data_IF_480488166018
#
_entry.id   IF_480488166018
#
_cell.length_a   1.000
_cell.length_b   1.000
_cell.length_c   1.000
_cell.angle_alpha   90.00
_cell.angle_beta   90.00
_cell.angle_gamma   90.00
#
_symmetry.space_group_name_H-M   'P 1'
#
loop_
_entity.id
_entity.type
_entity.pdbx_description
1 polymer ?
#
# COMPACT_ATOMS: atom_id res chain seq x y z
N UNK A 1 6.86 -8.86 66.10
CA UNK A 1 5.52 -8.66 65.40
C UNK A 1 6.18 -7.78 63.92
N UNK A 2 6.97 -8.59 63.01
CA UNK A 2 7.10 -7.34 62.22
C UNK A 2 6.48 -7.29 61.04
N UNK A 3 5.70 -5.71 60.73
CA UNK A 3 4.70 -5.55 59.78
C UNK A 3 5.24 -5.98 58.00
N UNK A 4 4.40 -6.94 57.83
CA UNK A 4 4.96 -7.22 56.44
C UNK A 4 4.40 -5.38 55.49
N UNK A 5 5.43 -5.62 54.67
CA UNK A 5 6.14 -4.31 53.91
C UNK A 5 4.47 -4.99 52.24
N UNK A 6 3.90 -4.18 52.01
CA UNK A 6 3.36 -4.53 51.16
C UNK A 6 3.65 -4.64 49.88
N UNK A 7 3.55 -5.75 49.24
CA UNK A 7 3.82 -6.39 47.88
C UNK A 7 3.56 -5.21 46.87
N UNK A 8 4.92 -4.88 46.14
CA UNK A 8 4.54 -3.86 45.37
C UNK A 8 3.49 -4.67 44.05
N UNK A 9 2.74 -3.93 43.56
CA UNK A 9 1.92 -4.74 42.45
C UNK A 9 2.58 -4.79 41.57
N UNK A 10 3.16 -6.10 40.77
CA UNK A 10 3.69 -6.75 39.16
C UNK A 10 3.64 -5.69 38.31
N UNK A 11 3.93 -4.79 38.18
CA UNK A 11 4.17 -3.69 37.05
C UNK A 11 3.74 -4.38 35.82
N UNK A 12 3.95 -5.33 35.42
CA UNK A 12 4.21 -5.87 34.31
C UNK A 12 2.97 -6.64 34.37
N UNK A 13 2.15 -7.35 35.23
CA UNK A 13 0.81 -7.21 35.10
C UNK A 13 -0.54 -6.48 35.18
N UNK A 14 -0.28 -5.13 35.50
CA UNK A 14 -1.01 -4.27 35.45
C UNK A 14 -2.08 -4.49 34.32
N UNK A 15 -3.47 -4.48 34.54
CA UNK A 15 -4.68 -5.05 33.90
C UNK A 15 -5.32 -3.67 33.54
N UNK A 16 -5.67 -2.40 34.53
CA UNK A 16 -6.01 -1.34 34.50
C UNK A 16 -4.89 -0.14 33.52
N UNK A 17 -5.64 -0.02 32.76
CA UNK A 17 -5.40 1.15 32.02
C UNK A 17 -6.27 2.13 31.60
N UNK A 18 -5.33 3.55 31.31
CA UNK A 18 -6.32 4.50 31.63
C UNK A 18 -7.59 4.84 29.33
N UNK A 19 -6.62 3.55 29.12
CA UNK A 19 -7.37 3.77 27.92
C UNK A 19 -8.53 2.28 27.49
N UNK A 20 -9.54 2.71 26.93
CA UNK A 20 -10.77 1.53 26.71
C UNK A 20 -10.19 0.66 25.79
N UNK A 21 -9.14 1.12 24.85
CA UNK A 21 -8.35 0.11 23.54
C UNK A 21 -7.24 0.74 23.39
N UNK A 22 -6.23 -0.29 23.97
CA UNK A 22 -5.35 -0.30 23.31
C UNK A 22 -4.49 -0.43 21.82
N UNK A 23 -5.20 -1.10 21.04
CA UNK A 23 -5.49 -1.32 19.60
C UNK A 23 -4.91 -0.09 18.96
N UNK A 24 -6.06 0.94 19.40
CA UNK A 24 -5.73 2.13 18.69
C UNK A 24 -4.51 2.91 18.11
N UNK A 25 -3.48 2.40 19.42
CA UNK A 25 -2.23 2.99 19.09
C UNK A 25 -1.42 1.80 18.43
N UNK A 26 -1.99 0.87 18.08
CA UNK A 26 -0.66 0.47 17.05
C UNK A 26 -0.42 0.65 15.83
N UNK A 27 0.35 0.54 15.21
CA UNK A 27 0.96 1.38 13.63
C UNK A 27 0.23 1.06 12.77
N UNK A 28 -0.73 -0.30 12.79
CA UNK A 28 -1.38 -0.82 11.77
C UNK A 28 -2.61 -1.04 12.46
N UNK A 29 -3.21 -0.15 12.95
CA UNK A 29 -4.39 -0.29 13.63
C UNK A 29 -5.43 1.00 12.35
N UNK A 30 -6.30 0.11 11.90
CA UNK A 30 -6.84 0.66 10.70
C UNK A 30 -8.70 0.80 11.64
N UNK A 31 -8.67 2.11 11.84
CA UNK A 31 -10.28 2.57 12.76
C UNK A 31 -11.27 1.63 11.97
N UNK A 32 -12.67 1.66 12.98
CA UNK A 32 -13.67 1.01 12.61
C UNK A 32 -14.37 1.71 11.53
N UNK A 33 -14.58 3.18 11.70
CA UNK A 33 -15.27 4.11 11.49
C UNK A 33 -13.75 5.07 10.43
N UNK A 34 -13.88 5.35 9.76
CA UNK A 34 -13.47 6.79 8.90
C UNK A 34 -13.92 7.56 8.60
N UNK A 35 -14.15 8.26 9.90
CA UNK A 35 -14.55 9.60 9.77
C UNK A 35 -14.13 10.89 9.27
N UNK A 36 -15.16 11.43 8.46
CA UNK A 36 -14.62 12.89 7.65
C UNK A 36 -13.48 12.77 6.74
N UNK A 37 -13.51 12.02 5.95
CA UNK A 37 -12.95 11.53 4.82
C UNK A 37 -13.55 10.98 3.48
N UNK A 38 -15.11 10.46 4.11
CA UNK A 38 -15.75 9.92 3.29
C UNK A 38 -16.09 10.49 1.57
N UNK A 39 -15.83 12.06 1.34
CA UNK A 39 -15.32 12.35 0.00
C UNK A 39 -13.57 12.02 -1.05
N UNK A 40 -13.08 11.96 0.39
CA UNK A 40 -12.02 11.91 -0.44
C UNK A 40 -11.57 10.26 -0.90
N UNK A 41 -12.66 9.31 0.05
CA UNK A 41 -12.50 7.76 0.16
C UNK A 41 -13.61 7.54 -1.17
N UNK A 42 -14.72 8.17 -1.53
CA UNK A 42 -15.32 8.19 -2.67
C UNK A 42 -14.21 8.31 -3.92
N UNK A 43 -13.63 9.86 -3.84
CA UNK A 43 -12.97 10.01 -5.16
C UNK A 43 -12.09 9.14 -5.23
N UNK A 44 -11.46 8.52 -4.32
CA UNK A 44 -10.34 6.98 -5.04
C UNK A 44 -11.50 6.40 -5.34
N UNK A 45 -11.91 5.85 -4.85
CA UNK A 45 -13.29 4.42 -5.33
C UNK A 45 -13.93 4.72 -6.46
N UNK A 46 -14.11 6.35 -7.28
CA UNK A 46 -14.27 6.64 -8.41
C UNK A 46 -13.07 6.44 -9.62
N UNK A 47 -12.05 6.75 -8.98
CA UNK A 47 -10.63 6.34 -10.04
C UNK A 47 -10.60 4.69 -10.29
N UNK A 48 -10.87 3.82 -9.34
CA UNK A 48 -10.80 2.32 -9.54
C UNK A 48 -11.76 1.32 -9.65
N UNK A 49 -13.20 2.51 -9.90
CA UNK A 49 -14.20 1.97 -10.50
C UNK A 49 -14.20 0.93 -12.00
N UNK A 50 -13.18 1.84 -12.70
CA UNK A 50 -13.25 1.02 -14.18
C UNK A 50 -12.62 -0.47 -14.09
N UNK A 51 -11.71 -0.49 -13.18
CA UNK A 51 -10.64 -1.98 -13.05
C UNK A 51 -11.65 -2.73 -12.49
N UNK A 52 -12.95 -2.60 -11.46
CA UNK A 52 -13.97 -3.42 -11.48
C UNK A 52 -14.96 -3.88 -12.60
N UNK A 53 -14.61 -3.47 -13.75
CA UNK A 53 -15.44 -4.00 -15.02
C UNK A 53 -13.84 -4.43 -16.11
N UNK A 54 -12.96 -4.66 -15.43
CA UNK A 54 -11.46 -4.74 -16.60
C UNK A 54 -10.79 -3.81 -17.03
N UNK A 55 -11.37 -2.90 -17.05
CA UNK A 55 -10.60 -1.21 -17.63
C UNK A 55 -9.12 -1.45 -16.96
N UNK A 56 -8.64 -0.16 -17.19
CA UNK A 56 -7.51 0.45 -16.60
C UNK A 56 -8.17 1.70 -15.29
N UNK A 57 -7.66 1.56 -14.39
CA UNK A 57 -7.76 2.59 -13.48
C UNK A 57 -7.57 4.18 -14.09
N UNK A 58 -8.40 5.02 -13.49
CA UNK A 58 -7.62 6.25 -13.49
C UNK A 58 -6.76 6.74 -12.12
N UNK A 59 -5.41 7.14 -12.69
CA UNK A 59 -4.38 7.55 -11.58
C UNK A 59 -4.26 8.31 -10.93
N UNK A 60 -4.32 8.44 -9.18
CA UNK A 60 -4.40 9.15 -8.56
C UNK A 60 -2.98 9.89 -7.94
N UNK A 61 -2.98 11.11 -7.18
CA UNK A 61 -2.44 11.17 -6.17
C UNK A 61 -2.95 11.86 -4.91
N UNK A 62 -2.90 12.15 -3.93
CA UNK A 62 -2.98 12.08 -2.50
C UNK A 62 -2.11 13.02 -2.05
N UNK A 63 -2.37 14.01 -2.01
CA UNK A 63 -1.58 15.17 -1.32
C UNK A 63 -2.02 15.70 0.16
N UNK A 64 -1.81 16.09 0.71
CA UNK A 64 -2.04 16.97 2.12
C UNK A 64 -0.64 16.75 3.47
N UNK A 65 -1.02 17.10 4.63
CA UNK A 65 0.16 17.34 5.40
C UNK A 65 0.12 15.91 6.18
N UNK A 66 1.36 15.62 6.87
CA UNK A 66 1.11 14.27 7.81
C UNK A 66 0.08 14.36 8.34
N UNK A 67 0.37 12.39 8.59
CA UNK A 67 -1.23 12.58 10.02
C UNK A 67 -2.48 12.65 9.65
N UNK A 68 -2.88 13.26 8.12
CA UNK A 68 -4.20 13.61 7.84
C UNK A 68 -4.74 12.11 7.32
N UNK A 69 -4.35 10.93 7.70
CA UNK A 69 -5.38 9.93 7.43
C UNK A 69 -5.23 8.95 6.11
N UNK A 70 -4.18 9.58 5.39
CA UNK A 70 -3.76 9.37 3.69
C UNK A 70 -4.01 7.81 3.61
N UNK A 71 -2.57 7.55 4.44
CA UNK A 71 -2.28 6.22 4.08
C UNK A 71 -3.32 5.58 4.84
N UNK A 72 -4.15 5.35 5.71
CA UNK A 72 -5.26 5.09 6.14
C UNK A 72 -6.49 4.54 5.52
N UNK A 73 -6.29 6.04 4.19
CA UNK A 73 -7.63 6.01 3.16
C UNK A 73 -7.43 4.73 2.45
N UNK A 74 -5.80 4.42 2.11
CA UNK A 74 -5.71 3.60 1.01
C UNK A 74 -5.79 2.22 1.60
N UNK A 75 -5.70 1.94 2.64
CA UNK A 75 -5.92 0.85 3.17
C UNK A 75 -7.05 0.36 3.83
N UNK A 76 -8.09 1.28 3.64
CA UNK A 76 -9.57 0.75 3.64
C UNK A 76 -10.23 1.23 2.25
N UNK A 77 -9.61 1.48 1.54
CA UNK A 77 -9.54 1.04 0.29
C UNK A 77 -9.45 -0.10 0.05
N UNK A 78 -8.03 -0.66 0.04
CA UNK A 78 -7.77 -1.87 -0.43
C UNK A 78 -8.36 -3.01 0.47
N UNK A 79 -9.16 -2.88 1.87
CA UNK A 79 -9.75 -3.62 2.67
C UNK A 79 -11.17 -3.63 1.78
N UNK A 80 -11.77 -2.86 1.17
CA UNK A 80 -12.96 -2.90 0.58
C UNK A 80 -12.73 -3.29 -0.96
N UNK A 81 -11.60 -3.22 -1.34
CA UNK A 81 -11.43 -4.12 -2.47
C UNK A 81 -11.15 -5.62 -2.69
N UNK A 82 -10.64 -6.33 -1.52
CA UNK A 82 -10.12 -7.33 -1.40
C UNK A 82 -11.72 -8.06 -0.76
N UNK A 83 -12.63 -7.16 -0.14
CA UNK A 83 -13.98 -7.89 0.16
C UNK A 83 -14.83 -8.30 -1.05
N UNK A 84 -14.49 -7.45 -2.42
CA UNK A 84 -15.91 -7.23 -2.93
C UNK A 84 -15.01 -7.99 -4.33
N UNK A 85 -13.30 -8.14 -4.80
CA UNK A 85 -13.29 -8.41 -5.91
C UNK A 85 -11.72 -8.76 -6.22
N UNK A 86 -12.00 -9.98 -7.00
CA UNK A 86 -10.61 -10.97 -6.68
C UNK A 86 -10.15 -11.21 -8.35
N UNK A 87 -10.70 -9.75 -9.25
CA UNK A 87 -10.16 -9.27 -10.27
C UNK A 87 -8.91 -8.13 -9.84
N UNK A 88 -9.16 -7.27 -9.38
CA UNK A 88 -8.34 -6.19 -8.44
C UNK A 88 -7.45 -6.86 -7.55
N UNK A 89 -5.45 -6.42 -7.63
CA UNK A 89 -4.94 -6.85 -6.79
C UNK A 89 -4.34 -5.87 -6.64
N UNK A 90 -4.53 -5.27 -5.36
CA UNK A 90 -4.24 -4.07 -4.32
C UNK A 90 -2.16 -4.66 -4.33
N UNK A 91 -1.75 -3.65 -3.93
CA UNK A 91 -0.52 -3.61 -3.68
C UNK A 91 0.48 -1.94 -2.99
N UNK A 92 0.59 -2.34 -1.46
CA UNK A 92 0.80 -1.11 -0.95
C UNK A 92 2.94 -1.54 -0.94
N UNK A 93 3.18 -0.38 -1.47
CA UNK A 93 4.96 -0.19 -1.29
C UNK A 93 5.41 1.29 -0.53
N UNK A 94 5.84 1.00 0.67
CA UNK A 94 6.51 2.59 1.56
C UNK A 94 7.41 3.06 0.51
N UNK A 95 7.33 3.52 -0.15
CA UNK A 95 8.60 4.12 -0.80
C UNK A 95 9.85 5.11 0.05
N UNK A 96 9.49 5.03 1.23
CA UNK A 96 10.78 5.22 2.14
C UNK A 96 11.90 4.01 2.57
N UNK A 97 11.10 2.73 2.24
CA UNK A 97 11.93 1.59 2.85
C UNK A 97 12.07 0.92 1.16
N UNK A 98 11.06 1.19 0.15
CA UNK A 98 11.30 0.73 -1.08
C UNK A 98 12.07 1.97 -1.92
N UNK A 99 12.86 2.14 -1.95
CA UNK A 99 13.02 3.85 -2.61
C UNK A 99 13.61 3.71 -4.20
N UNK A 100 13.98 2.31 -4.80
CA UNK A 100 14.34 2.14 -6.37
C UNK A 100 13.13 0.94 -7.05
N UNK A 101 13.37 1.36 -8.11
CA UNK A 101 12.51 0.64 -9.16
C UNK A 101 12.63 -0.81 -8.65
N UNK A 102 13.87 -1.33 -8.63
CA UNK A 102 13.69 -2.78 -8.28
C UNK A 102 12.88 -3.48 -7.35
N UNK A 103 13.08 -2.42 -6.45
CA UNK A 103 12.17 -2.83 -4.37
C UNK A 103 10.88 -2.53 -4.75
N UNK A 104 10.41 -1.17 -5.69
CA UNK A 104 9.22 -1.25 -6.20
C UNK A 104 8.21 -2.83 -6.37
N UNK A 105 8.65 -3.24 -7.99
CA UNK A 105 8.77 -4.08 -8.27
C UNK A 105 8.80 -5.33 -8.06
N UNK A 106 9.73 -5.67 -6.54
CA UNK A 106 9.77 -7.14 -5.56
C UNK A 106 8.87 -6.78 -5.14
N UNK A 107 8.14 -5.64 -4.40
CA UNK A 107 6.74 -6.09 -3.56
C UNK A 107 5.77 -6.43 -4.48
N UNK A 108 5.69 -5.73 -5.70
CA UNK A 108 4.48 -6.40 -6.55
C UNK A 108 4.54 -7.55 -6.78
N UNK A 109 5.40 -7.99 -6.90
CA UNK A 109 5.95 -9.50 -7.50
C UNK A 109 5.97 -10.20 -6.00
N UNK A 110 5.95 -10.33 -5.24
CA UNK A 110 6.13 -10.80 -3.76
C UNK A 110 4.71 -10.98 -3.71
N UNK A 111 3.46 -9.18 -3.59
CA UNK A 111 2.10 -9.84 -3.34
C UNK A 111 1.42 -10.84 -4.04
N UNK A 112 1.94 -10.68 -5.74
CA UNK A 112 1.25 -11.98 -6.93
C UNK A 112 1.36 -12.93 -6.92
N UNK A 113 2.76 -13.47 -6.54
CA UNK A 113 3.11 -15.04 -6.58
C UNK A 113 3.02 -15.37 -5.09
N UNK A 114 3.00 -14.71 -3.82
CA UNK A 114 3.26 -14.90 -2.45
C UNK A 114 4.78 -15.12 -2.06
N UNK A 115 5.59 -15.17 -2.96
CA UNK A 115 6.96 -15.46 -2.65
C UNK A 115 7.89 -14.33 -2.65
N UNK A 116 8.93 -14.20 -2.51
CA UNK A 116 10.25 -13.72 -2.95
C UNK A 116 10.57 -13.72 -4.70
N UNK A 117 10.98 -12.85 -5.58
CA UNK A 117 11.63 -13.41 -6.61
C UNK A 117 13.10 -14.55 -6.40
N UNK A 118 13.60 -14.91 -7.55
CA UNK A 118 14.72 -15.95 -6.92
C UNK A 118 15.91 -15.29 -6.59
N UNK A 119 16.40 -15.41 -5.56
CA UNK A 119 17.40 -14.64 -4.83
C UNK A 119 18.95 -14.46 -5.53
N UNK A 120 19.03 -15.49 -6.82
CA UNK A 120 20.42 -15.53 -7.48
C UNK A 120 20.02 -14.75 -9.32
N UNK A 121 20.39 -13.13 -8.60
CA UNK A 121 20.80 -12.57 -10.19
C UNK A 121 19.27 -12.06 -11.09
N UNK A 122 18.40 -12.47 -10.76
CA UNK A 122 17.51 -12.23 -11.49
C UNK A 122 17.10 -10.46 -11.89
N UNK A 123 17.04 -10.59 -12.99
CA UNK A 123 17.28 -8.63 -13.73
C UNK A 123 16.05 -8.21 -13.41
N UNK A 124 15.76 -6.97 -13.46
CA UNK A 124 14.56 -5.80 -13.27
C UNK A 124 13.80 -6.31 -14.35
N UNK A 125 13.99 -6.45 -15.61
CA UNK A 125 13.54 -6.65 -16.36
C UNK A 125 12.66 -8.31 -16.58
N UNK A 126 13.12 -8.95 -16.11
CA UNK A 126 12.64 -10.26 -15.71
C UNK A 126 11.29 -10.08 -14.79
N UNK A 127 11.58 -9.18 -13.50
CA UNK A 127 10.72 -9.43 -12.56
C UNK A 127 9.68 -8.52 -13.26
N UNK A 128 9.87 -7.31 -14.09
CA UNK A 128 8.69 -6.85 -14.99
C UNK A 128 7.55 -7.49 -15.49
N UNK A 129 8.59 -8.26 -16.27
CA UNK A 129 7.97 -9.13 -17.40
C UNK A 129 7.07 -9.90 -16.61
N UNK A 130 7.27 -10.79 -15.73
CA UNK A 130 6.47 -11.42 -15.02
C UNK A 130 5.47 -11.06 -13.97
N UNK A 131 5.54 -9.68 -13.50
CA UNK A 131 4.37 -8.87 -13.06
C UNK A 131 3.82 -8.57 -14.24
N UNK A 132 4.07 -8.04 -15.09
CA UNK A 132 3.06 -7.37 -15.92
C UNK A 132 2.55 -8.71 -16.90
N UNK A 133 2.98 -9.78 -17.35
CA UNK A 133 2.50 -10.71 -18.10
C UNK A 133 1.33 -11.60 -17.22
N UNK A 134 1.47 -11.56 -16.13
CA UNK A 134 0.61 -12.29 -14.62
C UNK A 134 -1.07 -11.59 -14.84
N UNK A 135 -0.76 -9.79 -14.85
CA UNK A 135 -1.92 -9.03 -14.78
C UNK A 135 -2.31 -9.30 -16.16
N UNK A 136 -1.94 -9.49 -17.28
CA UNK A 136 -2.29 -9.91 -18.92
C UNK A 136 -3.17 -11.10 -18.57
N UNK A 137 -2.30 -12.66 -18.40
CA UNK A 137 -3.02 -13.80 -18.27
C UNK A 137 -4.04 -14.18 -17.41
N UNK A 138 -3.77 -13.59 -16.31
CA UNK A 138 -5.10 -13.78 -15.79
C UNK A 138 -6.03 -12.93 -15.58
N UNK A 139 -6.15 -11.74 -16.14
CA UNK A 139 -7.12 -11.15 -16.19
C UNK A 139 -6.95 -9.84 -14.87
N UNK A 140 -6.16 -9.87 -14.60
CA UNK A 140 -5.99 -8.72 -13.18
C UNK A 140 -5.24 -7.71 -13.30
N UNK A 141 -6.09 -6.85 -12.64
CA UNK A 141 -5.80 -5.11 -12.49
C UNK A 141 -5.06 -4.87 -11.24
N UNK A 142 -3.77 -4.43 -11.39
CA UNK A 142 -2.58 -4.14 -10.55
C UNK A 142 -3.39 -2.54 -10.06
N UNK A 143 -3.24 -2.56 -8.38
CA UNK A 143 -3.84 -0.73 -7.79
C UNK A 143 -2.16 -0.92 -6.99
N UNK A 144 -1.78 -0.31 -7.70
CA UNK A 144 -0.35 0.62 -6.87
C UNK A 144 -0.25 1.48 -6.24
N UNK A 145 -0.40 1.44 -4.61
CA UNK A 145 -0.49 2.44 -3.57
C UNK A 145 1.31 2.82 -3.83
N UNK A 146 1.71 3.71 -4.07
CA UNK A 146 3.09 4.32 -3.99
C UNK A 146 3.05 5.32 -2.52
N UNK A 147 3.41 4.67 -1.31
CA UNK A 147 3.16 5.51 -0.30
C UNK A 147 4.09 6.22 0.16
N UNK A 148 4.08 7.74 0.39
CA UNK A 148 5.85 8.86 0.84
C UNK A 148 6.53 8.58 -0.74
N UNK A 149 5.93 8.93 -2.08
CA UNK A 149 6.50 8.56 -3.28
C UNK A 149 7.74 9.63 -3.15
N UNK A 150 7.70 10.95 -2.78
CA UNK A 150 8.55 11.80 -2.64
C UNK A 150 10.04 11.18 -1.87
N UNK A 151 10.20 9.82 -1.93
CA UNK A 151 11.56 9.09 -1.50
C UNK A 151 12.03 8.67 -2.58
N UNK A 152 11.33 9.06 -4.10
CA UNK A 152 11.77 8.24 -4.99
C UNK A 152 12.25 9.56 -5.93
N UNK A 153 12.15 10.42 -5.17
CA UNK A 153 12.82 11.77 -5.87
C UNK A 153 14.13 11.85 -6.52
N UNK A 154 14.60 11.30 -5.43
CA UNK A 154 16.27 11.10 -5.23
C UNK A 154 16.57 10.43 -6.43
N UNK A 155 17.91 10.74 -7.15
CA UNK A 155 18.09 9.86 -8.37
C UNK A 155 17.32 9.82 -9.66
N UNK A 156 15.92 10.43 -9.66
CA UNK A 156 15.33 10.24 -10.95
C UNK A 156 14.49 9.09 -10.61
N UNK A 157 14.27 8.13 -9.12
CA UNK A 157 13.76 6.75 -9.37
C UNK A 157 12.41 6.72 -9.89
N UNK A 158 12.17 7.98 -9.18
CA UNK A 158 10.33 7.92 -9.19
C UNK A 158 9.97 8.48 -11.03
N UNK A 159 10.58 9.12 -12.05
CA UNK A 159 10.61 8.70 -13.57
C UNK A 159 10.69 7.25 -13.50
N UNK A 160 11.12 6.41 -13.14
CA UNK A 160 11.73 5.09 -13.59
C UNK A 160 10.46 4.45 -13.23
N UNK A 161 10.33 4.57 -12.20
CA UNK A 161 8.82 4.05 -11.35
C UNK A 161 7.46 3.80 -11.90
N UNK A 162 7.13 5.11 -12.38
CA UNK A 162 6.16 5.63 -12.92
C UNK A 162 6.24 4.93 -14.61
N UNK A 163 7.07 5.42 -15.48
CA UNK A 163 7.53 4.77 -16.62
C UNK A 163 6.62 3.54 -16.67
N UNK A 164 7.72 2.66 -16.04
CA UNK A 164 6.82 1.38 -15.91
C UNK A 164 5.77 0.58 -15.72
N UNK A 165 5.04 1.61 -14.49
CA UNK A 165 3.27 1.06 -14.13
C UNK A 165 2.91 1.81 -15.32
N UNK A 166 2.76 2.71 -15.79
CA UNK A 166 1.73 3.60 -16.36
C UNK A 166 2.09 2.77 -18.18
N UNK A 167 3.15 2.13 -18.22
CA UNK A 167 3.54 1.90 -19.79
C UNK A 167 3.30 0.48 -19.65
N UNK A 168 3.41 -0.09 -18.95
CA UNK A 168 3.49 -2.03 -18.50
C UNK A 168 2.81 -2.00 -19.80
N UNK A 169 1.93 -1.85 -20.09
CA UNK A 169 1.01 -2.21 -21.29
C UNK A 169 1.94 -2.20 -22.85
N UNK A 170 2.73 -1.34 -23.00
CA UNK A 170 3.35 -1.24 -24.11
C UNK A 170 3.95 -2.44 -24.09
N UNK A 171 5.02 -2.90 -23.30
CA UNK A 171 5.64 -3.85 -22.86
C UNK A 171 4.96 -5.17 -23.15
N UNK A 172 3.68 -5.52 -22.69
CA UNK A 172 3.29 -6.73 -22.29
C UNK A 172 1.46 -6.14 -22.60
N UNK A 173 1.11 -6.78 -23.93
CA UNK A 173 -0.32 -5.83 -24.32
C UNK A 173 -1.18 -7.01 -23.04
N UNK A 174 -2.19 -5.84 -22.67
CA UNK A 174 -3.36 -6.49 -22.08
C UNK A 174 -3.44 -6.45 -20.30
N UNK A 175 -1.55 -5.79 -20.71
CA UNK A 175 -1.09 -5.47 -19.08
C UNK A 175 -1.67 -4.51 -18.33
N UNK A 176 -2.59 -4.31 -17.26
CA UNK A 176 -3.69 -3.54 -16.68
C UNK A 176 -3.09 -2.71 -15.23
N UNK A 177 -2.40 -1.57 -15.11
CA UNK A 177 -1.65 -0.89 -13.93
C UNK A 177 -2.23 0.41 -13.75
N UNK A 178 -2.82 0.31 -12.59
CA UNK A 178 -2.64 1.84 -11.81
C UNK A 178 -2.05 2.12 -10.75
N UNK A 179 -1.63 3.37 -10.73
CA UNK A 179 -0.83 4.38 -9.53
C UNK A 179 -1.67 5.37 -9.13
N UNK A 180 -1.46 5.07 -7.56
CA UNK A 180 -2.16 6.23 -6.10
C UNK A 180 -0.94 6.50 -5.76
N UNK A 181 -0.81 7.71 -6.19
CA UNK A 181 0.64 8.01 -5.43
C UNK A 181 0.19 8.93 -4.63
N UNK A 182 0.86 8.65 -2.78
CA UNK A 182 0.51 9.31 -1.56
C UNK A 182 1.68 10.22 -1.41
N UNK A 183 1.69 11.88 -1.12
CA UNK A 183 2.87 13.02 -0.79
C UNK A 183 2.30 13.38 0.65
N UNK A 184 3.48 13.80 1.30
CA UNK A 184 3.07 14.56 1.89
C UNK A 184 3.40 16.29 2.27
N UNK A 185 2.89 17.15 2.04
CA UNK A 185 3.43 18.48 1.39
C UNK A 185 4.68 18.34 2.21
N UNK A 186 5.70 19.05 1.49
CA UNK A 186 7.10 19.59 2.11
C UNK A 186 6.35 21.19 2.71
N UNK A 187 6.47 21.39 4.12
CA UNK A 187 6.25 22.82 4.82
C UNK A 187 7.22 23.35 4.28
#
# INVERSE_FOLDING_TARGET
MNPERPKKPDMLLWEETLFKDRDIFELDHLPDQFLHRERQLDSLKFCIRPALQGGRPVNALCLGPPGTGKTTAIFKLFEEIEAHSTRIVPVHVNCQMDSTRYAVFYQLYKKIFEHAPPSSGISFKRVFEKVAQHSADEDKVLIVALDDINYLFPEKEVDHVLYSLLRAHETCPGARMGVIGIMSELA
#
